data_IF_567440141266
#
_entry.id   IF_567440141266
#
_cell.length_a   1.000
_cell.length_b   1.000
_cell.length_c   1.000
_cell.angle_alpha   90.00
_cell.angle_beta   90.00
_cell.angle_gamma   90.00
#
_symmetry.space_group_name_H-M   'P 1'
#
loop_
_entity.id
_entity.type
_entity.pdbx_description
1 polymer ?
#
# COMPACT_ATOMS: atom_id res chain seq x y z
N UNK A 1 -23.01 32.40 8.63
CA UNK A 1 -21.98 33.35 9.32
C UNK A 1 -21.17 32.75 8.79
N UNK A 2 -20.35 34.43 8.24
CA UNK A 2 -19.65 34.03 7.00
C UNK A 2 -18.26 34.31 7.70
N UNK A 3 -16.77 33.83 7.08
CA UNK A 3 -15.32 34.15 7.73
C UNK A 3 -14.48 33.96 6.62
N UNK A 4 -14.90 34.41 6.07
CA UNK A 4 -13.36 34.66 4.85
C UNK A 4 -12.43 35.04 5.38
N UNK A 5 -10.78 35.15 5.29
CA UNK A 5 -9.78 35.10 5.38
C UNK A 5 -8.98 35.40 4.34
N UNK A 6 -8.76 36.70 3.15
CA UNK A 6 -7.90 36.71 2.56
C UNK A 6 -6.80 36.41 2.33
N UNK A 7 -6.03 36.61 0.92
CA UNK A 7 -4.87 36.09 0.68
C UNK A 7 -3.86 36.85 -1.01
N UNK A 8 -4.49 37.83 -1.69
CA UNK A 8 -3.86 38.31 -2.61
C UNK A 8 -2.96 37.47 -4.00
N UNK A 9 -3.58 37.27 -4.62
CA UNK A 9 -2.25 37.51 -5.63
C UNK A 9 -2.06 36.48 -6.98
N UNK A 10 -2.61 36.12 -7.53
CA UNK A 10 -2.78 35.87 -9.03
C UNK A 10 -2.17 37.18 -10.00
N UNK A 11 -1.03 36.70 -10.33
CA UNK A 11 -0.67 37.17 -11.94
C UNK A 11 0.92 36.36 -12.12
N UNK A 12 1.00 35.36 -12.97
CA UNK A 12 2.13 34.89 -13.75
C UNK A 12 1.76 33.50 -14.76
N UNK A 13 0.92 34.08 -15.97
CA UNK A 13 0.14 32.80 -16.30
C UNK A 13 1.57 32.72 -17.34
N UNK A 14 1.48 31.19 -17.62
CA UNK A 14 2.06 30.64 -18.87
C UNK A 14 2.90 30.33 -18.60
N UNK A 15 3.84 28.98 -17.67
CA UNK A 15 4.93 28.32 -18.02
C UNK A 15 4.28 26.59 -18.20
N UNK A 16 4.11 26.09 -19.22
CA UNK A 16 3.38 24.44 -19.37
C UNK A 16 4.89 23.88 -19.06
N UNK A 17 4.85 22.94 -17.61
CA UNK A 17 5.43 22.10 -17.17
C UNK A 17 4.97 21.21 -16.81
N UNK A 18 5.02 19.91 -17.01
CA UNK A 18 4.06 18.33 -16.44
C UNK A 18 4.34 18.85 -15.05
N UNK A 19 3.43 19.32 -14.68
CA UNK A 19 3.08 19.70 -12.93
C UNK A 19 4.56 19.61 -12.14
N UNK A 20 5.41 20.68 -12.30
CA UNK A 20 6.61 20.45 -10.78
C UNK A 20 6.56 21.31 -10.19
N UNK A 21 5.89 20.18 -9.12
CA UNK A 21 5.20 20.73 -7.89
C UNK A 21 6.99 21.30 -7.05
N UNK A 22 7.07 22.82 -6.57
CA UNK A 22 8.47 22.79 -6.25
C UNK A 22 8.14 22.04 -4.30
N UNK A 23 9.05 21.74 -3.22
CA UNK A 23 8.83 20.87 -1.99
C UNK A 23 10.20 22.01 -1.70
N UNK A 24 9.84 22.25 -0.59
CA UNK A 24 10.96 22.70 0.47
C UNK A 24 11.83 21.41 1.40
N UNK A 25 12.88 20.50 0.91
CA UNK A 25 13.73 20.14 1.37
C UNK A 25 14.03 20.14 3.03
N UNK A 26 13.31 19.28 3.83
CA UNK A 26 13.42 18.96 5.47
C UNK A 26 15.30 19.38 5.89
N UNK A 27 15.58 18.81 5.18
CA UNK A 27 17.55 18.40 5.66
C UNK A 27 18.16 19.96 5.29
N UNK A 28 17.98 20.12 3.97
CA UNK A 28 18.82 21.61 4.10
C UNK A 28 17.83 22.87 3.44
N UNK A 29 16.46 22.65 3.66
CA UNK A 29 15.69 24.10 3.58
C UNK A 29 15.84 24.48 2.38
N UNK A 30 16.30 24.47 1.21
CA UNK A 30 16.35 24.88 0.02
C UNK A 30 15.21 24.16 -1.02
N UNK A 31 14.53 25.00 -1.50
CA UNK A 31 13.45 24.35 -2.34
C UNK A 31 14.13 23.38 -3.77
N UNK A 32 13.42 22.35 -3.68
CA UNK A 32 13.98 21.42 -4.88
C UNK A 32 12.63 21.29 -6.02
N UNK A 33 12.58 20.69 -7.40
CA UNK A 33 11.78 20.01 -7.76
C UNK A 33 11.78 19.33 -7.25
N UNK A 34 10.27 18.88 -7.06
CA UNK A 34 9.35 17.04 -6.49
C UNK A 34 8.40 17.05 -7.66
N UNK A 35 8.74 15.71 -8.15
CA UNK A 35 7.99 15.03 -8.92
C UNK A 35 7.03 13.94 -8.31
N UNK A 36 6.83 13.87 -7.06
CA UNK A 36 5.40 13.25 -6.77
C UNK A 36 5.91 12.16 -5.96
N UNK A 37 7.27 11.50 -6.90
CA UNK A 37 7.77 10.44 -6.42
C UNK A 37 8.13 10.19 -4.49
N UNK A 38 8.25 9.36 -4.15
CA UNK A 38 8.84 8.82 -2.61
C UNK A 38 9.84 8.85 -2.81
N UNK A 39 10.70 8.36 -3.56
CA UNK A 39 11.79 8.39 -4.35
C UNK A 39 12.80 9.47 -4.09
N UNK A 40 12.42 10.54 -4.92
CA UNK A 40 12.86 11.62 -4.90
C UNK A 40 13.80 12.43 -4.07
N UNK A 41 15.18 12.38 -4.71
CA UNK A 41 16.27 13.01 -3.85
C UNK A 41 16.55 14.63 -3.97
N UNK A 42 16.86 15.46 -2.78
CA UNK A 42 17.27 17.07 -3.49
C UNK A 42 18.28 17.01 -4.30
N UNK A 43 18.22 17.91 -5.43
CA UNK A 43 19.44 17.97 -5.77
C UNK A 43 20.26 18.74 -5.89
N UNK A 44 20.76 19.25 -4.16
CA UNK A 44 21.10 20.03 -3.56
C UNK A 44 21.93 19.43 -2.04
N UNK A 45 21.37 18.21 -1.63
CA UNK A 45 22.21 17.54 -0.57
C UNK A 45 21.95 15.98 -0.84
N UNK A 46 21.17 15.60 -1.74
CA UNK A 46 20.80 14.30 -2.11
C UNK A 46 20.02 13.13 -1.04
N UNK A 47 19.59 14.03 0.25
CA UNK A 47 18.96 13.42 0.66
C UNK A 47 17.59 13.40 0.53
N UNK A 48 16.56 12.34 0.55
CA UNK A 48 15.00 12.56 0.39
C UNK A 48 14.62 13.14 0.44
N UNK A 49 13.70 13.82 -0.10
CA UNK A 49 12.76 14.78 0.24
C UNK A 49 11.61 14.46 1.39
N UNK A 50 11.22 13.40 1.11
CA UNK A 50 9.99 12.62 1.84
C UNK A 50 10.61 11.02 2.24
N UNK A 51 11.64 11.56 3.11
CA UNK A 51 12.27 10.44 4.22
C UNK A 51 11.20 9.88 4.80
N UNK A 52 10.13 10.72 6.08
CA UNK A 52 9.48 10.23 6.48
C UNK A 52 8.00 9.57 5.99
N UNK A 53 7.86 9.64 5.00
CA UNK A 53 6.79 8.83 3.58
C UNK A 53 7.20 7.25 3.97
N UNK A 54 8.77 7.33 2.97
CA UNK A 54 9.32 6.61 3.21
C UNK A 54 9.58 5.61 4.28
N UNK A 55 9.85 5.75 5.45
CA UNK A 55 9.46 5.17 6.61
C UNK A 55 8.82 4.61 6.64
N UNK A 56 7.63 5.46 6.72
CA UNK A 56 5.93 4.22 6.66
C UNK A 56 5.98 3.51 5.40
N UNK A 57 6.14 3.48 3.80
CA UNK A 57 5.94 2.74 3.25
C UNK A 57 7.40 1.23 3.54
N UNK A 58 8.17 1.81 4.13
CA UNK A 58 9.24 0.29 4.44
C UNK A 58 8.32 0.03 5.65
N UNK A 59 7.73 0.32 6.56
CA UNK A 59 7.07 -0.51 7.38
C UNK A 59 5.91 -1.12 7.02
N UNK A 60 5.06 -0.53 6.65
CA UNK A 60 4.02 -1.07 5.08
C UNK A 60 4.27 -2.04 4.60
N UNK A 61 5.44 -2.51 4.04
CA UNK A 61 5.87 -3.41 3.10
C UNK A 61 6.09 -4.48 3.98
N UNK A 62 6.68 -4.43 5.06
CA UNK A 62 7.36 -4.93 6.39
C UNK A 62 5.92 -6.10 6.66
N UNK A 63 5.16 -5.10 7.19
CA UNK A 63 3.57 -5.31 7.65
C UNK A 63 3.35 -6.51 6.77
N UNK A 64 3.00 -6.25 5.48
CA UNK A 64 2.77 -6.68 4.33
C UNK A 64 2.90 -8.40 4.30
N UNK A 65 4.27 -8.28 3.89
CA UNK A 65 5.05 -9.36 4.19
C UNK A 65 5.23 -10.03 5.50
N UNK A 66 4.65 -9.58 6.72
CA UNK A 66 4.68 -10.43 8.17
C UNK A 66 2.81 -10.98 7.90
N UNK A 67 2.51 -10.10 7.45
CA UNK A 67 0.74 -10.81 6.95
C UNK A 67 0.85 -11.89 5.67
N UNK A 68 1.56 -11.45 5.04
CA UNK A 68 2.09 -12.48 3.95
C UNK A 68 2.29 -13.76 4.24
N UNK A 69 3.38 -13.86 5.17
CA UNK A 69 4.21 -15.20 6.04
C UNK A 69 3.11 -15.56 7.33
N UNK A 70 2.05 -15.15 7.68
CA UNK A 70 1.38 -15.44 8.76
C UNK A 70 -0.45 -15.88 8.31
N UNK A 71 -0.59 -15.70 7.23
CA UNK A 71 -1.52 -16.47 6.34
C UNK A 71 -1.47 -17.48 6.09
N UNK A 72 -2.53 -18.75 7.01
CA UNK A 72 -2.50 -20.23 7.73
C UNK A 72 -1.77 -21.42 6.22
N UNK A 73 -1.99 -20.56 5.28
CA UNK A 73 -1.31 -22.09 3.88
C UNK A 73 -0.31 -21.27 3.10
N UNK A 74 0.34 -19.94 3.71
CA UNK A 74 1.84 -19.65 2.75
C UNK A 74 2.81 -20.75 3.06
N UNK A 75 3.11 -21.12 1.94
CA UNK A 75 4.18 -22.63 1.97
C UNK A 75 6.01 -21.43 2.38
N UNK A 76 5.89 -21.74 3.01
CA UNK A 76 7.59 -20.97 3.92
C UNK A 76 8.46 -21.52 3.21
N UNK A 77 9.52 -21.25 2.99
CA UNK A 77 10.84 -22.30 1.81
C UNK A 77 11.73 -22.72 2.93
N UNK A 78 11.20 -22.53 3.94
CA UNK A 78 12.05 -23.35 5.47
C UNK A 78 11.22 -24.15 6.02
N UNK A 79 10.28 -24.40 5.59
CA UNK A 79 9.47 -25.71 6.01
C UNK A 79 9.90 -26.92 5.47
N UNK A 80 10.31 -27.80 6.58
CA UNK A 80 10.06 -29.31 6.03
C UNK A 80 9.40 -29.33 5.11
N UNK A 81 9.58 -30.86 4.38
CA UNK A 81 8.83 -31.80 3.37
C UNK A 81 7.21 -31.76 4.09
N UNK A 82 7.73 -32.41 4.70
CA UNK A 82 5.84 -32.68 5.57
C UNK A 82 4.86 -31.53 5.92
N UNK A 83 6.07 -30.45 6.67
CA UNK A 83 4.93 -29.18 6.33
C UNK A 83 4.15 -28.75 5.28
N UNK A 84 4.85 -28.95 4.25
CA UNK A 84 4.37 -28.15 2.77
C UNK A 84 3.37 -28.97 2.64
N UNK A 85 3.69 -30.75 2.62
CA UNK A 85 1.95 -31.43 2.42
C UNK A 85 1.09 -30.92 3.65
N UNK A 86 1.22 -31.11 4.83
CA UNK A 86 -0.18 -30.76 5.41
C UNK A 86 -0.60 -29.48 5.32
N UNK A 87 0.21 -28.47 5.13
CA UNK A 87 -0.23 -27.16 4.42
C UNK A 87 -1.17 -27.08 2.98
N UNK A 88 -0.85 -28.20 2.19
CA UNK A 88 -1.89 -28.01 0.88
C UNK A 88 -2.81 -28.77 1.09
N UNK A 89 -2.64 -30.12 1.69
CA UNK A 89 -4.00 -30.52 2.39
C UNK A 89 -5.21 -29.81 3.03
N UNK A 90 -4.25 -29.28 4.00
CA UNK A 90 -5.29 -27.97 5.35
C UNK A 90 -5.87 -27.56 4.13
N UNK A 91 -5.31 -26.51 3.21
CA UNK A 91 -6.42 -25.93 2.13
C UNK A 91 -6.94 -26.34 1.27
N UNK A 92 -6.57 -27.54 0.58
CA UNK A 92 -7.62 -28.46 -0.17
C UNK A 92 -9.05 -28.73 0.53
N UNK A 93 -8.81 -29.12 1.68
CA UNK A 93 -9.69 -29.23 3.20
C UNK A 93 -10.61 -28.23 3.17
N UNK A 94 -10.07 -27.24 3.62
CA UNK A 94 -10.61 -25.72 3.95
C UNK A 94 -11.71 -25.28 2.19
N UNK A 95 -11.07 -25.25 1.13
CA UNK A 95 -11.95 -25.45 -0.02
C UNK A 95 -12.92 -25.89 -0.65
N UNK A 96 -12.65 -27.23 0.12
CA UNK A 96 -13.28 -28.09 -0.06
C UNK A 96 -14.73 -27.99 0.64
N UNK A 97 -14.69 -27.91 2.21
CA UNK A 97 -15.46 -28.22 2.90
C UNK A 97 -16.44 -26.43 2.87
N UNK A 98 -15.86 -25.49 2.65
CA UNK A 98 -16.45 -24.43 2.19
C UNK A 98 -17.26 -24.36 1.00
N UNK A 99 -16.78 -25.16 -0.08
CA UNK A 99 -17.52 -25.19 -1.24
C UNK A 99 -18.42 -26.20 -0.30
N UNK A 100 -19.18 -27.74 -0.47
CA UNK A 100 -19.86 -28.08 -0.06
C UNK A 100 -21.01 -27.12 0.86
N UNK A 101 -20.46 -26.58 2.09
CA UNK A 101 -21.36 -25.98 2.89
C UNK A 101 -22.02 -24.99 1.94
N UNK A 102 -21.56 -24.08 1.42
CA UNK A 102 -22.16 -23.14 0.14
C UNK A 102 -23.25 -23.69 -1.24
N UNK A 103 -22.99 -24.99 -1.37
CA UNK A 103 -23.76 -25.81 -1.74
C UNK A 103 -25.32 -26.45 -1.60
N UNK A 104 -24.89 -26.58 -0.02
CA UNK A 104 -26.29 -26.77 0.78
C UNK A 104 -26.68 -25.43 1.39
N UNK A 105 -26.36 -24.26 1.73
CA UNK A 105 -27.01 -23.10 1.42
C UNK A 105 -27.99 -22.45 0.26
N UNK A 106 -27.25 -23.28 -0.69
CA UNK A 106 -27.36 -23.15 -2.01
C UNK A 106 -29.07 -23.67 -2.24
N UNK A 107 -28.89 -25.06 -2.12
CA UNK A 107 -30.03 -25.78 -1.99
C UNK A 107 -31.45 -25.44 -0.88
N UNK A 108 -31.42 -25.23 0.27
CA UNK A 108 -31.62 -24.53 1.16
C UNK A 108 -32.19 -22.71 1.12
N UNK A 109 -31.51 -21.75 0.32
CA UNK A 109 -32.21 -21.39 -0.02
C UNK A 109 -32.72 -20.94 -1.71
N UNK A 110 -32.98 -22.33 -1.97
CA UNK A 110 -33.62 -22.48 -3.31
C UNK A 110 -34.73 -22.89 -2.78
N UNK A 111 -35.27 -23.82 -1.48
CA UNK A 111 -36.73 -24.35 -1.52
C UNK A 111 -37.22 -23.43 -1.62
N UNK A 112 -38.52 -23.59 -2.13
CA UNK A 112 -39.57 -22.50 -1.93
C UNK A 112 -40.14 -23.35 -0.50
N UNK A 113 -40.19 -22.92 0.49
CA UNK A 113 -40.76 -23.00 1.91
C UNK A 113 -41.52 -22.23 2.67
#
# INVERSE_FOLDING_TARGET
MWGEHEGKGSIFSNVQLPMASQKKCPSCGQWTVWNVSIDDTCEHCGAYLMARERAYEEARTERIKRDKEKFLFTIKPTDNALQRVARRVGYVFYVTYVAILSLITAILFWLPG
#
